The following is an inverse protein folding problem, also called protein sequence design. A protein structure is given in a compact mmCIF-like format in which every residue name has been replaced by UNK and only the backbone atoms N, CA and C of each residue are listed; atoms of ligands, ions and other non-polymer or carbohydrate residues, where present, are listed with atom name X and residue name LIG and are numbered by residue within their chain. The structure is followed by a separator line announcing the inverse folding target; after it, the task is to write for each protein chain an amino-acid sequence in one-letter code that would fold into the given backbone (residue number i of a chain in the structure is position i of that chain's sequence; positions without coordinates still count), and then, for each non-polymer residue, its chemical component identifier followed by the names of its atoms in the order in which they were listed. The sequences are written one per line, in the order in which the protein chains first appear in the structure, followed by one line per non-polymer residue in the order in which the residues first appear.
data_IF_016921340383
#
_entry.id   IF_016921340383
#
_cell.length_a   1.000
_cell.length_b   1.000
_cell.length_c   1.000
_cell.angle_alpha   90.00
_cell.angle_beta   90.00
_cell.angle_gamma   90.00
#
_symmetry.space_group_name_H-M   'P 1'
#
loop_
_entity.id
_entity.type
_entity.pdbx_description
1 polymer ?
#
# COMPACT_ATOMS: atom_id res chain seq x y z
N UNK A 1 -0.64 31.06 25.94
CA UNK A 1 -0.62 29.30 26.52
C UNK A 1 -0.57 28.63 25.39
N UNK A 2 -0.47 28.93 24.44
CA UNK A 2 -0.89 27.57 23.24
C UNK A 2 -0.45 26.11 23.79
N UNK A 3 -1.03 25.49 24.09
CA UNK A 3 -1.23 24.07 24.52
C UNK A 3 -1.04 22.96 23.03
N UNK A 4 -0.01 22.81 22.82
CA UNK A 4 -0.01 22.36 21.73
C UNK A 4 -0.37 20.46 21.70
N UNK A 5 -1.65 20.34 21.06
CA UNK A 5 -2.08 19.24 21.61
C UNK A 5 -1.49 17.91 21.43
N UNK A 6 -1.20 16.95 22.44
CA UNK A 6 -0.80 16.28 22.94
C UNK A 6 -1.20 14.93 22.26
N UNK A 7 -0.79 14.50 21.18
CA UNK A 7 -1.04 13.10 20.28
C UNK A 7 -0.43 12.07 20.41
N UNK A 8 -1.46 10.92 21.27
CA UNK A 8 -0.94 9.26 21.39
C UNK A 8 -1.54 8.58 20.61
N UNK A 9 -0.79 7.33 20.43
CA UNK A 9 -1.28 6.29 19.57
C UNK A 9 -0.38 5.30 19.94
N UNK A 10 -0.62 3.92 19.52
CA UNK A 10 -0.05 2.78 19.40
C UNK A 10 0.91 3.22 18.14
N UNK A 11 0.24 3.32 16.78
CA UNK A 11 0.97 2.93 15.94
C UNK A 11 0.97 4.53 15.03
N UNK A 12 1.88 5.38 15.03
CA UNK A 12 1.63 6.23 14.08
C UNK A 12 2.45 5.46 12.53
N UNK A 13 1.51 6.26 11.82
CA UNK A 13 1.89 6.01 10.01
C UNK A 13 1.90 7.08 9.03
N UNK A 14 3.02 7.35 8.44
CA UNK A 14 3.39 8.52 8.04
C UNK A 14 3.22 8.26 6.61
N UNK A 15 2.27 8.61 5.86
CA UNK A 15 1.73 8.26 4.47
C UNK A 15 0.39 7.85 4.07
N UNK A 16 -0.41 8.17 3.41
CA UNK A 16 -1.96 7.77 3.63
C UNK A 16 -2.43 6.99 2.14
N UNK A 17 -1.14 6.56 1.60
CA UNK A 17 -1.94 5.51 0.25
C UNK A 17 -2.13 4.66 0.68
N UNK A 18 -2.55 3.51 -0.43
CA UNK A 18 -2.41 1.91 -0.43
C UNK A 18 -1.75 1.17 0.70
N UNK A 19 -0.38 1.57 0.94
CA UNK A 19 0.05 0.74 1.62
C UNK A 19 -0.31 1.42 3.20
N UNK A 20 -0.59 2.37 3.67
CA UNK A 20 -0.29 2.85 4.85
C UNK A 20 -1.72 3.00 5.35
N UNK A 21 -2.78 3.10 4.59
CA UNK A 21 -3.97 2.57 5.31
C UNK A 21 -4.42 1.52 5.27
N UNK A 22 -3.90 0.30 4.00
CA UNK A 22 -4.06 -1.04 4.23
C UNK A 22 -3.24 -1.21 5.34
N UNK A 23 -1.78 -0.88 6.36
CA UNK A 23 -1.28 -1.32 7.35
C UNK A 23 -2.22 -1.06 8.13
N UNK A 24 -2.52 0.59 8.13
CA UNK A 24 -4.20 0.84 9.29
C UNK A 24 -5.03 0.33 9.64
N UNK A 25 -5.47 -0.30 8.62
CA UNK A 25 -6.95 -1.34 8.93
C UNK A 25 -6.11 -2.79 9.60
N UNK A 26 -5.20 -3.28 9.11
CA UNK A 26 -5.31 -4.51 9.67
C UNK A 26 -4.26 -4.24 10.67
N UNK A 27 -3.91 -3.28 11.40
CA UNK A 27 -3.63 -3.05 12.83
C UNK A 27 -4.32 -2.69 13.94
N UNK A 28 -5.34 -1.52 12.88
CA UNK A 28 -6.63 -1.18 14.09
C UNK A 28 -7.59 -2.60 15.01
N UNK A 29 -7.71 -3.44 14.39
CA UNK A 29 -7.99 -4.50 15.26
C UNK A 29 -7.35 -4.59 16.26
N UNK A 30 -6.07 -4.10 17.01
CA UNK A 30 -5.70 -4.29 18.12
C UNK A 30 -5.02 -3.50 18.46
N UNK A 31 -5.26 -1.99 17.84
CA UNK A 31 -4.06 -1.07 17.99
C UNK A 31 -4.40 -0.03 17.65
N UNK A 32 -4.21 1.15 18.92
CA UNK A 32 -4.60 2.44 18.03
C UNK A 32 -3.49 3.03 16.74
N UNK A 33 -3.83 3.79 15.66
CA UNK A 33 -3.50 3.80 14.58
C UNK A 33 -3.46 5.75 14.22
N UNK A 34 -2.51 5.83 14.48
CA UNK A 34 -2.83 7.39 13.68
C UNK A 34 -2.20 7.82 12.88
N UNK A 35 -2.78 7.93 11.82
CA UNK A 35 -1.85 8.24 9.99
C UNK A 35 -2.09 9.92 9.56
N UNK A 36 -0.77 9.99 9.35
CA UNK A 36 -0.51 11.18 8.86
C UNK A 36 -1.02 11.42 7.57
N UNK A 37 -1.25 12.37 6.69
CA UNK A 37 -1.26 12.82 5.33
C UNK A 37 -0.75 13.98 4.95
N UNK A 38 0.09 14.12 4.69
CA UNK A 38 0.76 15.65 3.77
C UNK A 38 -0.41 16.34 3.10
N UNK A 39 -1.15 16.37 2.67
CA UNK A 39 -2.35 16.78 1.84
C UNK A 39 -3.63 16.55 2.10
N UNK A 40 -4.60 16.40 1.37
CA UNK A 40 -6.06 15.60 1.87
C UNK A 40 -5.39 14.25 1.37
N UNK A 41 -6.36 13.39 2.12
CA UNK A 41 -6.32 11.97 2.19
C UNK A 41 -6.52 11.33 1.07
N UNK A 42 -7.37 12.02 0.33
CA UNK A 42 -7.56 11.30 -1.22
C UNK A 42 -6.71 11.66 -2.22
N UNK A 43 -5.65 12.26 -2.29
CA UNK A 43 -4.19 12.70 -2.78
C UNK A 43 -3.08 12.16 -2.42
N UNK A 44 -2.27 11.15 -3.63
CA UNK A 44 -1.40 10.62 -3.64
C UNK A 44 -1.29 9.95 -4.84
N UNK A 45 0.02 9.47 -4.95
CA UNK A 45 0.31 8.66 -6.07
C UNK A 45 -0.55 7.37 -6.58
N UNK A 46 -1.10 6.83 -5.42
CA UNK A 46 -1.96 5.83 -5.18
C UNK A 46 -3.46 5.66 -6.19
N UNK A 47 -4.29 7.15 -5.70
CA UNK A 47 -5.56 7.43 -6.47
C UNK A 47 -5.08 7.35 -7.74
N UNK A 48 -3.68 8.10 -8.51
CA UNK A 48 -3.94 8.20 -9.88
C UNK A 48 -3.48 6.71 -10.44
N UNK A 49 -3.49 6.11 -9.72
CA UNK A 49 -2.67 4.50 -10.73
C UNK A 49 -4.02 3.36 -11.68
N UNK A 50 -3.58 4.06 -12.90
CA UNK A 50 -4.18 3.44 -14.07
C UNK A 50 -4.39 2.32 -14.53
N UNK A 51 -2.90 1.30 -14.37
CA UNK A 51 -3.14 0.29 -14.81
C UNK A 51 -3.77 -1.12 -13.81
N UNK A 52 -2.76 -1.52 -12.98
CA UNK A 52 -3.61 -2.56 -12.01
C UNK A 52 -2.99 -3.02 -11.10
N UNK A 53 -3.19 -3.76 -10.54
CA UNK A 53 -2.13 -4.88 -8.96
C UNK A 53 -2.03 -6.13 -10.05
N UNK A 54 -0.87 -6.48 -10.50
CA UNK A 54 -0.03 -7.99 -10.78
C UNK A 54 -0.14 -8.97 -9.38
N UNK A 55 -1.36 -9.66 -9.76
CA UNK A 55 -1.12 -10.57 -9.22
C UNK A 55 -1.98 -12.32 -10.12
N UNK A 56 -1.24 -13.03 -9.34
CA UNK A 56 -1.67 -14.73 -10.80
C UNK A 56 -2.81 -14.91 -9.65
N UNK A 57 -3.96 -14.83 -10.46
CA UNK A 57 -5.29 -15.98 -10.18
C UNK A 57 -5.71 -16.77 -11.68
N UNK A 58 -5.13 -16.69 -12.78
CA UNK A 58 -5.14 -17.66 -14.10
C UNK A 58 -4.84 -18.93 -13.60
N UNK A 59 -5.28 -19.95 -13.83
CA UNK A 59 -4.35 -21.28 -13.58
C UNK A 59 -3.35 -21.20 -14.90
N UNK A 60 -3.11 -20.72 -15.86
CA UNK A 60 -2.54 -20.99 -16.88
C UNK A 60 -1.61 -20.34 -16.74
N UNK A 61 -1.35 -19.61 -15.45
CA UNK A 61 0.12 -18.43 -14.95
C UNK A 61 0.48 -19.47 -13.62
N UNK A 62 1.53 -18.61 -13.35
CA UNK A 62 2.64 -19.25 -12.14
C UNK A 62 3.12 -18.17 -11.79
N UNK A 63 3.52 -18.21 -10.00
CA UNK A 63 4.53 -17.73 -9.55
C UNK A 63 5.62 -17.18 -10.09
N UNK A 64 6.29 -18.76 -10.52
CA UNK A 64 7.50 -18.33 -11.55
C UNK A 64 7.47 -18.02 -12.65
N UNK A 65 6.39 -18.02 -13.05
CA UNK A 65 6.66 -16.94 -14.26
C UNK A 65 6.42 -15.44 -14.00
N UNK A 66 6.09 -15.60 -12.73
CA UNK A 66 5.97 -13.66 -12.66
C UNK A 66 7.30 -13.26 -11.80
N UNK A 67 7.96 -14.26 -11.14
CA UNK A 67 9.06 -14.24 -10.64
C UNK A 67 10.23 -13.89 -11.92
N UNK A 68 10.01 -14.54 -12.78
CA UNK A 68 11.29 -14.28 -13.67
C UNK A 68 11.03 -13.33 -14.84
N UNK A 69 9.54 -12.80 -15.06
CA UNK A 69 9.14 -11.76 -15.59
C UNK A 69 9.70 -10.51 -14.66
N UNK A 70 9.67 -10.10 -13.49
CA UNK A 70 10.16 -9.26 -12.77
C UNK A 70 11.82 -9.23 -12.40
N UNK A 71 12.37 -10.58 -12.75
CA UNK A 71 13.73 -10.65 -12.63
C UNK A 71 14.46 -9.97 -13.73
N UNK A 72 13.42 -10.07 -15.44
CA UNK A 72 14.10 -9.70 -16.66
C UNK A 72 13.84 -8.55 -16.47
N UNK A 73 12.48 -7.67 -16.17
CA UNK A 73 12.13 -6.77 -16.21
C UNK A 73 13.25 -5.46 -15.13
N UNK A 74 13.58 -6.17 -14.11
CA UNK A 74 14.35 -5.40 -13.25
C UNK A 74 16.17 -5.40 -13.77
N UNK A 75 16.62 -6.18 -14.86
CA UNK A 75 17.79 -6.02 -15.60
C UNK A 75 18.98 -6.40 -14.36
N UNK A 76 18.81 -7.31 -13.69
CA UNK A 76 19.49 -8.16 -13.42
C UNK A 76 20.37 -7.22 -11.71
N UNK A 77 19.10 -6.22 -11.22
CA UNK A 77 19.03 -5.47 -10.20
C UNK A 77 18.37 -6.00 -8.82
N UNK A 78 17.46 -6.40 -9.27
CA UNK A 78 16.22 -7.55 -8.40
C UNK A 78 16.92 -8.71 -7.13
N UNK A 79 17.14 -8.23 -6.23
CA UNK A 79 16.52 -9.23 -5.11
C UNK A 79 15.58 -10.32 -5.30
N UNK A 80 16.52 -11.55 -5.74
CA UNK A 80 15.58 -12.75 -5.82
C UNK A 80 14.47 -13.20 -4.84
N UNK A 81 14.85 -13.01 -3.71
CA UNK A 81 14.64 -13.61 -2.58
C UNK A 81 12.99 -12.40 -2.14
N UNK A 82 13.49 -11.14 -2.70
CA UNK A 82 12.22 -10.32 -1.83
C UNK A 82 11.31 -10.30 -3.41
N UNK A 83 11.56 -10.53 -4.44
CA UNK A 83 10.67 -10.53 -5.81
C UNK A 83 10.11 -12.11 -5.56
N UNK A 84 10.16 -13.36 -5.16
CA UNK A 84 9.86 -14.55 -4.80
C UNK A 84 8.82 -13.92 -3.47
N UNK A 85 8.99 -13.71 -2.70
CA UNK A 85 8.24 -13.42 -1.73
C UNK A 85 7.05 -12.21 -2.14
N UNK A 86 7.58 -11.26 -2.89
CA UNK A 86 6.20 -10.66 -2.96
C UNK A 86 5.59 -11.14 -4.14
N UNK A 87 5.81 -11.36 -4.80
CA UNK A 87 4.61 -12.61 -6.30
C UNK A 87 4.29 -13.86 -5.41
N UNK A 88 4.61 -14.37 -5.00
CA UNK A 88 3.92 -15.24 -3.85
C UNK A 88 2.60 -15.61 -3.23
N UNK A 89 2.82 -13.94 -2.34
CA UNK A 89 1.60 -13.09 -1.69
C UNK A 89 0.81 -12.04 -2.31
N UNK A 90 1.20 -11.74 -3.35
CA UNK A 90 0.11 -11.04 -4.37
C UNK A 90 -0.95 -11.25 -4.64
N UNK A 91 -1.53 -12.97 -4.79
CA UNK A 91 -2.93 -13.21 -4.71
C UNK A 91 -3.67 -12.94 -3.38
N UNK A 92 -2.87 -13.32 -1.91
CA UNK A 92 -3.66 -13.09 -0.63
C UNK A 92 -3.96 -11.45 -0.56
N UNK A 93 -2.97 -10.61 -0.80
CA UNK A 93 -3.27 -9.23 -0.89
C UNK A 93 -3.70 -8.52 -1.76
N UNK A 94 -4.31 -8.77 -2.78
CA UNK A 94 -5.14 -8.62 -3.58
C UNK A 94 -6.71 -9.43 -2.80
N UNK A 95 -7.00 -10.64 -2.74
CA UNK A 95 -7.94 -11.05 -2.33
C UNK A 95 -8.13 -10.09 -0.74
N UNK A 96 -7.44 -9.74 0.15
CA UNK A 96 -7.53 -8.98 0.99
C UNK A 96 -8.34 -7.62 0.68
N UNK A 97 -7.93 -6.94 -0.37
CA UNK A 97 -8.37 -5.93 -0.85
C UNK A 97 -9.85 -6.01 -1.40
N UNK A 98 -10.07 -7.24 -1.99
CA UNK A 98 -11.75 -7.94 -2.63
C UNK A 98 -12.06 -7.93 -1.41
N UNK A 99 -12.14 -8.03 -0.24
CA UNK A 99 -12.44 -8.69 1.25
C UNK A 99 -13.16 -6.90 1.43
N UNK A 100 -12.08 -5.99 1.34
CA UNK A 100 -12.03 -5.00 1.99
C UNK A 100 -13.28 -4.09 1.27
N UNK A 101 -14.23 -4.74 -0.19
CA UNK A 101 -15.12 -4.07 -0.89
C UNK A 101 -14.54 -3.09 -2.00
N UNK A 102 -13.39 -3.84 -2.39
CA UNK A 102 -12.55 -3.10 -4.07
C UNK A 102 -12.80 -4.29 -5.15
N UNK A 103 -13.94 -3.60 -5.91
CA UNK A 103 -14.53 -4.08 -7.15
C UNK A 103 -13.33 -3.91 -8.61
N UNK A 104 -12.87 -5.30 -8.85
CA UNK A 104 -12.18 -5.50 -9.64
C UNK A 104 -13.04 -5.90 -11.29
N UNK A 105 -12.94 -5.74 -12.20
CA UNK A 105 -13.62 -5.89 -13.58
C UNK A 105 -13.74 -7.20 -13.31
N UNK A 106 -14.96 -8.20 -13.96
CA UNK A 106 -15.18 -9.30 -14.12
C UNK A 106 -15.48 -9.82 -15.34
N UNK A 107 -15.47 -10.83 -15.90
CA UNK A 107 -15.95 -11.25 -17.24
C UNK A 107 -16.58 -13.03 -17.17
N UNK A 108 -17.54 -12.87 -17.97
CA UNK A 108 -17.94 -14.28 -18.00
C UNK A 108 -17.51 -15.11 -18.96
N UNK A 109 -16.62 -16.29 -18.79
CA UNK A 109 -16.03 -17.30 -19.49
C UNK A 109 -16.85 -17.91 -20.80
N UNK A 110 -16.50 -18.68 -21.62
CA UNK A 110 -17.28 -19.37 -22.64
C UNK A 110 -17.91 -20.48 -22.03
N UNK A 111 -17.48 -21.21 -20.90
CA UNK A 111 -18.24 -21.96 -20.03
C UNK A 111 -19.50 -21.43 -18.91
N UNK A 112 -19.05 -20.64 -18.40
CA UNK A 112 -20.59 -19.48 -18.03
C UNK A 112 -19.97 -19.09 -16.83
N UNK A 113 -18.78 -19.49 -16.89
CA UNK A 113 -18.50 -19.29 -14.77
C UNK A 113 -18.00 -17.40 -14.99
N UNK A 114 -17.92 -17.00 -14.13
CA UNK A 114 -17.69 -15.91 -13.60
C UNK A 114 -15.79 -15.17 -13.18
N UNK A 115 -15.22 -14.89 -14.34
CA UNK A 115 -13.81 -14.98 -13.70
C UNK A 115 -13.48 -13.31 -13.57
N UNK A 116 -12.26 -12.80 -12.99
CA UNK A 116 -11.45 -11.50 -12.98
C UNK A 116 -10.87 -11.22 -14.61
N UNK A 117 -11.57 -10.34 -14.77
CA UNK A 117 -10.92 -9.78 -16.63
C UNK A 117 -9.53 -9.09 -15.96
N UNK A 118 -8.26 -9.97 -16.42
CA UNK A 118 -7.16 -9.64 -16.59
C UNK A 118 -6.54 -9.12 -17.68
N UNK A 119 -5.93 -8.02 -17.50
CA UNK A 119 -4.91 -7.39 -18.51
C UNK A 119 -3.35 -7.43 -18.57
N UNK A 120 -2.46 -7.38 -19.37
CA UNK A 120 -1.18 -7.60 -19.57
C UNK A 120 -0.75 -6.55 -20.18
N UNK A 121 0.58 -6.07 -19.42
CA UNK A 121 1.46 -4.42 -19.57
C UNK A 121 2.79 -5.13 -20.04
N UNK A 122 3.58 -4.38 -20.04
CA UNK A 122 4.95 -4.23 -20.91
C UNK A 122 5.51 -5.03 -19.55
N UNK A 123 6.80 -5.95 -19.77
CA UNK A 123 7.37 -7.04 -18.87
C UNK A 123 7.16 -7.92 -18.32
N UNK A 124 5.04 -8.38 -18.65
CA UNK A 124 4.53 -9.39 -18.96
C UNK A 124 4.64 -10.67 -19.46
N UNK A 125 4.98 -12.16 -19.29
CA UNK A 125 4.70 -12.89 -20.38
C UNK A 125 2.92 -13.38 -20.20
N UNK A 126 2.33 -13.48 -18.99
CA UNK A 126 1.19 -13.53 -18.97
C UNK A 126 -0.01 -12.13 -18.44
N UNK A 127 -1.45 -12.62 -18.72
CA UNK A 127 -2.09 -11.93 -18.24
C UNK A 127 -2.58 -11.91 -16.63
N UNK A 128 -2.44 -11.26 -15.93
CA UNK A 128 -2.15 -11.28 -14.62
C UNK A 128 -2.71 -9.61 -13.87
N UNK A 129 -2.56 -9.20 -14.43
CA UNK A 129 -3.08 -7.32 -13.99
C UNK A 129 -4.79 -7.22 -13.72
N UNK A 130 -5.05 -7.41 -12.46
CA UNK A 130 -6.81 -6.84 -12.19
C UNK A 130 -6.36 -5.61 -12.23
N UNK A 131 -7.85 -4.93 -12.60
CA UNK A 131 -7.73 -3.37 -12.69
C UNK A 131 -9.42 -3.42 -12.65
N UNK A 132 -9.33 -2.28 -12.56
CA UNK A 132 -11.03 -0.87 -12.15
C UNK A 132 -11.32 -0.36 -13.56
N UNK A 133 -11.46 -0.88 -14.48
CA UNK A 133 -11.81 0.15 -15.83
C UNK A 133 -10.27 0.80 -15.99
N UNK A 134 -10.09 2.11 -16.20
CA UNK A 134 -8.76 2.85 -16.44
C UNK A 134 -8.50 3.68 -14.91
N UNK A 135 -9.31 3.23 -13.63
CA UNK A 135 -9.12 3.90 -12.70
C UNK A 135 -8.51 3.02 -11.44
N UNK A 136 -7.67 1.66 -11.54
CA UNK A 136 -7.91 1.36 -10.43
C UNK A 136 -6.95 1.23 -9.04
N UNK A 137 -6.16 2.40 -9.11
CA UNK A 137 -6.13 3.80 -8.22
C UNK A 137 -6.90 4.18 -7.08
N UNK A 138 -8.20 5.15 -7.87
CA UNK A 138 -9.10 5.30 -7.55
C UNK A 138 -10.11 4.25 -6.47
N UNK A 139 -10.33 3.62 -6.97
CA UNK A 139 -11.03 2.29 -6.32
C UNK A 139 -10.71 1.55 -5.65
N UNK A 140 -9.13 1.55 -5.30
CA UNK A 140 -8.30 0.77 -4.28
C UNK A 140 -8.27 2.10 -3.08
N UNK A 141 -7.77 3.20 -3.85
CA UNK A 141 -7.63 4.51 -2.63
C UNK A 141 -8.96 4.66 -1.64
N UNK A 142 -10.46 5.08 -2.58
CA UNK A 142 -11.63 5.55 -2.26
C UNK A 142 -12.26 4.81 -0.88
N UNK A 143 -12.07 3.87 -1.61
CA UNK A 143 -12.01 2.06 -0.55
C UNK A 143 -11.42 2.22 0.68
N UNK A 144 -10.13 2.07 0.56
CA UNK A 144 -9.21 2.16 1.95
C UNK A 144 -9.48 3.41 2.86
N UNK A 145 -9.60 4.58 2.06
CA UNK A 145 -10.11 5.72 2.86
C UNK A 145 -11.51 5.32 3.74
N UNK A 146 -12.13 5.09 2.71
CA UNK A 146 -13.75 5.03 3.69
C UNK A 146 -13.57 3.99 4.90
N UNK A 147 -13.22 3.00 4.60
CA UNK A 147 -13.15 2.03 5.44
C UNK A 147 -12.11 2.33 6.52
N UNK A 148 -10.68 3.46 6.39
CA UNK A 148 -10.29 4.21 7.53
C UNK A 148 -10.90 5.05 8.33
N UNK A 149 -11.91 5.73 7.46
CA UNK A 149 -12.54 7.16 8.21
C UNK A 149 -13.71 6.30 8.94
N UNK A 150 -14.23 5.03 8.64
CA UNK A 150 -15.19 4.52 9.55
C UNK A 150 -14.64 3.84 10.71
N UNK A 151 -14.01 3.37 10.69
CA UNK A 151 -12.51 2.55 11.91
C UNK A 151 -12.66 3.32 13.42
N UNK A 152 -12.89 2.83 14.56
CA UNK A 152 -12.85 3.64 15.64
C UNK A 152 -11.56 4.00 16.03
N UNK A 153 -10.58 2.94 15.70
CA UNK A 153 -9.38 3.65 16.25
C UNK A 153 -8.08 3.77 15.27
N UNK A 154 -8.66 4.07 13.83
CA UNK A 154 -8.31 5.15 13.21
C UNK A 154 -8.43 6.88 13.05
N UNK A 155 -7.25 7.19 13.29
CA UNK A 155 -7.18 8.72 13.33
C UNK A 155 -6.40 8.98 12.34
N UNK A 156 -7.31 9.93 11.21
CA UNK A 156 -6.18 10.62 10.51
C UNK A 156 -6.35 12.02 10.65
N UNK A 157 -4.69 12.23 10.09
CA UNK A 157 -4.50 14.38 10.13
C UNK A 157 -4.23 13.99 9.21
N UNK A 158 -5.11 14.91 8.06
CA UNK A 158 -4.73 15.74 6.85
C UNK A 158 -4.30 16.74 7.06
N UNK A 159 -3.19 17.64 6.31
CA UNK A 159 -2.48 18.27 5.56
C UNK A 159 -1.29 18.75 7.11
N UNK A 160 -0.73 17.31 7.43
CA UNK A 160 -0.06 16.96 8.58
C UNK A 160 1.36 16.51 8.23
N UNK A 161 2.76 17.20 8.06
CA UNK A 161 4.09 16.99 7.47
C UNK A 161 4.77 16.95 8.50
N UNK A 162 5.38 15.36 8.00
CA UNK A 162 6.55 14.76 9.30
C UNK A 162 7.72 15.39 9.16
N UNK A 163 8.18 15.88 9.98
CA UNK A 163 9.69 17.07 9.45
C UNK A 163 11.01 15.99 10.33
N UNK A 164 10.60 15.42 11.25
CA UNK A 164 11.76 14.76 11.54
C UNK A 164 11.36 13.38 12.78
N UNK A 165 12.43 12.95 12.59
CA UNK A 165 11.99 11.42 13.61
C UNK A 165 12.80 11.64 15.13
N UNK A 166 12.38 11.78 15.75
CA UNK A 166 12.83 11.71 17.70
C UNK A 166 13.54 10.19 17.83
N UNK A 167 14.54 10.23 17.84
CA UNK A 167 15.31 8.98 18.01
C UNK A 167 16.08 9.01 19.26
N UNK A 168 15.53 7.70 19.62
CA UNK A 168 16.33 7.24 21.01
C UNK A 168 17.88 7.88 21.59
N UNK A 169 18.57 7.35 20.68
CA UNK A 169 19.83 7.84 21.01
C UNK A 169 20.74 9.23 20.96
N UNK A 170 19.45 10.14 19.96
CA UNK A 170 19.56 11.20 19.68
C UNK A 170 19.21 12.32 20.94
N UNK A 171 18.20 11.84 22.00
CA UNK A 171 17.78 12.57 22.86
C UNK A 171 18.24 11.74 24.15
N UNK A 172 19.30 10.77 24.15
CA UNK A 172 20.22 10.44 25.46
C UNK A 172 19.38 8.92 26.00
N UNK A 173 18.42 8.17 25.57
CA UNK A 173 17.91 7.71 25.66
C UNK A 173 18.33 6.28 25.69
N UNK A 174 18.78 5.42 26.73
CA UNK A 174 19.65 4.12 26.72
C UNK A 174 18.67 2.64 25.85
N UNK A 175 19.67 1.68 25.32
CA UNK A 175 19.08 0.58 24.78
C UNK A 175 19.47 0.63 22.98
N UNK A 176 18.59 -0.35 22.58
CA UNK A 176 18.51 -0.08 21.00
C UNK A 176 17.83 1.07 20.56
N UNK A 177 18.41 1.57 19.59
CA UNK A 177 18.00 2.60 18.51
C UNK A 177 16.80 2.79 17.93
N UNK A 178 15.65 3.51 18.58
CA UNK A 178 14.25 3.10 18.02
C UNK A 178 14.07 4.79 18.09
N UNK A 179 12.89 4.63 16.85
CA UNK A 179 11.84 6.32 16.68
C UNK A 179 10.87 6.19 17.97
N UNK A 180 11.20 7.38 18.70
CA UNK A 180 10.57 7.64 20.16
C UNK A 180 9.30 8.61 19.27
N UNK A 181 7.81 8.29 19.99
CA UNK A 181 7.41 9.22 20.10
C UNK A 181 6.30 9.15 21.43
N UNK A 182 4.84 9.90 21.43
CA UNK A 182 3.64 9.48 22.72
C UNK A 182 3.08 8.22 22.15
N UNK A 183 3.59 7.07 21.26
CA UNK A 183 3.12 6.02 20.75
C UNK A 183 4.54 4.86 20.99
N UNK A 184 3.93 3.75 20.79
CA UNK A 184 5.18 2.83 20.74
C UNK A 184 5.88 1.86 19.69
N UNK A 185 4.81 2.67 18.70
CA UNK A 185 5.92 1.96 16.46
C UNK A 185 5.70 2.95 16.01
N UNK A 186 6.55 3.33 15.00
CA UNK A 186 6.21 4.21 13.71
C UNK A 186 6.75 3.48 12.66
N UNK A 187 5.69 3.53 11.54
CA UNK A 187 5.73 3.44 10.22
C UNK A 187 6.08 4.34 8.86
N UNK A 188 7.00 4.30 8.27
CA UNK A 188 7.19 5.56 7.50
C UNK A 188 6.75 4.79 6.20
N UNK A 189 5.99 5.55 5.38
CA UNK A 189 5.44 5.60 4.35
C UNK A 189 4.88 7.08 3.33
N UNK A 190 6.15 7.26 3.07
CA UNK A 190 5.96 8.37 2.26
C UNK A 190 6.16 8.24 0.64
N UNK A 191 5.26 8.99 0.06
CA UNK A 191 5.21 8.40 -1.48
C UNK A 191 6.84 8.80 -2.32
N UNK A 192 7.12 8.39 -3.58
CA UNK A 192 8.33 8.80 -4.28
C UNK A 192 8.47 9.85 -4.62
N UNK A 193 9.90 10.26 -4.52
CA UNK A 193 10.42 11.29 -5.41
C UNK A 193 10.26 11.25 -6.87
N UNK A 194 9.77 11.48 -7.61
CA UNK A 194 10.15 11.16 -9.37
C UNK A 194 11.45 11.67 -9.36
N UNK A 195 12.21 11.11 -9.96
CA UNK A 195 13.82 11.81 -10.26
C UNK A 195 13.48 12.89 -11.32
N UNK A 196 13.81 14.12 -11.10
CA UNK A 196 13.63 15.01 -11.81
C UNK A 196 14.67 14.65 -13.19
N UNK A 197 13.80 14.60 -13.97
CA UNK A 197 14.33 15.12 -15.52
C UNK A 197 15.22 15.90 -15.71
N UNK A 198 17.29 15.57 -15.20
CA UNK A 198 17.98 16.60 -16.16
C UNK A 198 17.39 16.82 -17.16
N UNK A 199 17.23 17.92 -18.44
CA UNK A 199 16.80 18.62 -19.16
C UNK A 199 18.37 17.94 -20.09
#
# INVERSE_FOLDING_TARGET
MNTTPDFSCDVLIIGSGAAGLSLALRLAEHSSVTVLSKGPISEGSTFYAQGGIAAVFDETDSIESHVEDTLIAGAGLCDRHAVTFVASNARSCVQWLIDQGVLFDTQVQANGEESYHLTREGGHSHRRILHAADATGKAVETTLVDKALAHPNIRILERSNAVDLIVSDKIGLPGTRRVVGHGSGIVIKSGWKPAARKP
#
